data_IF_850931581593
#
_entry.id   IF_850931581593
#
_cell.length_a   1.000
_cell.length_b   1.000
_cell.length_c   1.000
_cell.angle_alpha   90.00
_cell.angle_beta   90.00
_cell.angle_gamma   90.00
#
_symmetry.space_group_name_H-M   'P 1'
#
loop_
_entity.id
_entity.type
_entity.pdbx_description
1 polymer ?
#
# COMPACT_ATOMS: atom_id res chain seq x y z
N UNK A 1 15.76 7.68 -2.47
CA UNK A 1 15.51 6.87 -3.45
C UNK A 1 14.88 5.61 -3.46
N UNK A 2 13.97 5.05 -3.82
CA UNK A 2 13.94 3.63 -3.71
C UNK A 2 14.19 3.19 -4.88
N UNK A 3 14.62 2.07 -4.88
CA UNK A 3 15.30 1.76 -6.00
C UNK A 3 14.78 0.39 -6.41
N UNK A 4 14.34 -0.59 -5.35
CA UNK A 4 13.64 -1.97 -5.52
C UNK A 4 12.70 -2.18 -5.38
N UNK A 5 11.43 -2.41 -5.58
CA UNK A 5 10.34 -2.94 -4.99
C UNK A 5 10.16 -4.07 -5.83
N UNK A 6 8.84 -4.83 -5.17
CA UNK A 6 7.66 -5.91 -5.64
C UNK A 6 6.21 -5.11 -5.84
N UNK A 7 5.83 -5.49 -6.99
CA UNK A 7 4.44 -5.20 -7.38
C UNK A 7 3.81 -5.87 -7.78
N UNK A 8 2.16 -5.74 -6.81
CA UNK A 8 1.14 -6.88 -7.55
C UNK A 8 0.31 -5.72 -8.04
N UNK A 9 0.35 -5.89 -9.65
CA UNK A 9 -0.88 -4.73 -10.52
C UNK A 9 -1.91 -4.94 -10.18
N UNK A 10 -2.39 -6.34 -9.23
CA UNK A 10 -4.17 -6.51 -9.06
C UNK A 10 -4.20 -7.44 -8.35
N UNK A 11 -4.52 -6.72 -7.44
CA UNK A 11 -5.05 -7.46 -6.04
C UNK A 11 -6.59 -6.71 -5.67
N UNK A 12 -7.17 -8.11 -5.03
CA UNK A 12 -8.90 -7.47 -4.52
C UNK A 12 -9.00 -7.51 -3.22
N UNK A 13 -10.01 -6.76 -2.94
CA UNK A 13 -10.00 -7.06 -1.41
C UNK A 13 -11.32 -5.83 -1.25
N UNK A 14 -11.68 -6.09 0.33
CA UNK A 14 -12.61 -5.24 0.89
C UNK A 14 -11.99 -4.47 2.04
N UNK A 15 -12.23 -2.77 2.52
CA UNK A 15 -11.92 -2.49 3.61
C UNK A 15 -13.00 -2.39 4.41
N UNK A 16 -13.10 -2.25 5.67
CA UNK A 16 -14.22 -2.16 6.92
C UNK A 16 -15.22 -1.04 6.18
N UNK A 17 -15.07 0.12 5.66
CA UNK A 17 -15.70 1.35 5.51
C UNK A 17 -16.04 1.37 3.53
N UNK A 18 -14.81 0.79 3.34
CA UNK A 18 -15.29 0.65 1.52
C UNK A 18 -15.68 -0.55 0.98
N UNK A 19 -16.40 0.22 -0.41
CA UNK A 19 -17.07 -0.89 -1.07
C UNK A 19 -16.30 -2.10 -1.73
N UNK A 20 -16.53 -3.24 -1.71
CA UNK A 20 -15.34 -4.73 -2.52
C UNK A 20 -14.79 -3.77 -3.80
N UNK A 21 -13.58 -4.29 -4.04
CA UNK A 21 -13.30 -4.15 -5.50
C UNK A 21 -12.64 -5.79 -5.23
N UNK A 22 -13.52 -6.45 -6.54
CA UNK A 22 -13.44 -7.58 -6.69
C UNK A 22 -12.64 -8.15 -8.41
N UNK A 23 -13.04 -6.96 -9.12
CA UNK A 23 -12.90 -7.19 -10.34
C UNK A 23 -14.23 -8.12 -11.15
N UNK A 24 -15.44 -8.29 -10.86
CA UNK A 24 -16.66 -8.56 -11.27
C UNK A 24 -17.85 -7.50 -11.81
N UNK A 25 -18.83 -8.04 -12.29
CA UNK A 25 -19.59 -7.21 -12.32
C UNK A 25 -20.39 -6.66 -11.31
N UNK A 26 -20.44 -7.25 -10.28
CA UNK A 26 -21.05 -6.50 -9.17
C UNK A 26 -20.04 -5.72 -8.37
N UNK A 27 -18.74 -5.89 -8.02
CA UNK A 27 -17.91 -4.95 -7.51
C UNK A 27 -16.58 -4.69 -8.53
N UNK A 28 -16.82 -3.79 -9.45
CA UNK A 28 -15.94 -3.47 -10.72
C UNK A 28 -15.04 -2.86 -9.85
N UNK A 29 -13.78 -3.21 -10.88
CA UNK A 29 -12.26 -2.86 -10.40
C UNK A 29 -11.42 -3.64 -9.14
N UNK A 30 -10.12 -3.00 -9.15
CA UNK A 30 -9.14 -3.62 -8.50
C UNK A 30 -8.19 -2.67 -7.59
N UNK A 31 -7.24 -3.51 -6.95
CA UNK A 31 -6.45 -2.38 -6.27
C UNK A 31 -4.79 -2.88 -6.82
N UNK A 32 -3.48 -2.24 -6.58
CA UNK A 32 -2.19 -2.73 -6.56
C UNK A 32 -2.00 -2.64 -5.30
N UNK A 33 -0.48 -3.27 -5.61
CA UNK A 33 0.25 -3.30 -3.96
C UNK A 33 1.84 -2.87 -4.36
N UNK A 34 2.36 -2.48 -4.06
CA UNK A 34 3.76 -1.86 -3.66
C UNK A 34 4.59 -2.44 -2.44
N UNK A 35 5.15 -3.17 -2.68
CA UNK A 35 5.87 -3.97 -1.38
C UNK A 35 7.51 -3.77 -1.86
N UNK A 36 8.01 -2.73 -0.79
CA UNK A 36 9.60 -2.54 -0.34
C UNK A 36 9.43 -2.77 0.91
N UNK A 37 11.35 -3.54 0.73
CA UNK A 37 12.06 -3.81 2.16
C UNK A 37 13.04 -2.55 1.64
N UNK A 38 13.61 -2.06 3.12
CA UNK A 38 14.89 -1.38 3.24
C UNK A 38 14.70 -1.20 4.32
N UNK A 39 16.07 -0.38 4.30
CA UNK A 39 16.72 0.36 5.48
C UNK A 39 15.29 0.86 6.78
N UNK A 40 16.39 1.28 8.32
CA UNK A 40 15.00 2.06 8.33
C UNK A 40 14.59 3.43 8.60
N UNK A 41 16.06 3.95 8.06
CA UNK A 41 16.09 5.65 8.05
C UNK A 41 14.91 5.98 6.74
N UNK A 42 15.04 5.31 5.50
CA UNK A 42 14.01 4.72 4.17
C UNK A 42 12.51 4.97 4.74
N UNK A 43 12.44 3.33 5.12
CA UNK A 43 10.87 3.17 6.26
C UNK A 43 10.33 4.47 6.65
N UNK A 44 11.10 5.00 7.49
CA UNK A 44 10.41 6.16 8.26
C UNK A 44 10.34 7.12 7.77
N UNK A 45 11.26 7.44 6.65
CA UNK A 45 10.62 9.12 5.20
C UNK A 45 9.47 8.09 4.67
N UNK A 46 9.33 7.05 3.99
CA UNK A 46 8.43 6.78 3.42
C UNK A 46 6.66 6.57 3.59
N UNK A 47 7.29 6.55 5.63
CA UNK A 47 5.75 6.46 6.43
C UNK A 47 5.43 7.67 6.74
N UNK A 48 6.23 8.80 6.71
CA UNK A 48 5.91 9.99 6.64
C UNK A 48 5.61 10.64 5.53
N UNK A 49 6.18 10.48 4.48
CA UNK A 49 5.68 10.89 3.19
C UNK A 49 4.02 10.40 2.43
N UNK A 50 3.87 9.04 2.95
CA UNK A 50 2.85 8.63 3.09
C UNK A 50 1.53 8.69 3.80
N UNK A 51 2.33 9.33 5.14
CA UNK A 51 1.33 10.15 6.01
C UNK A 51 0.70 11.77 5.52
N UNK A 52 1.68 12.26 5.31
CA UNK A 52 1.67 13.40 4.44
C UNK A 52 0.52 13.45 3.34
N UNK A 53 0.49 12.27 2.19
CA UNK A 53 -0.29 11.90 1.60
C UNK A 53 -1.97 11.61 1.56
N UNK A 54 -2.06 10.92 2.50
CA UNK A 54 -3.10 10.10 2.88
C UNK A 54 -3.96 11.29 3.75
N UNK A 55 -3.15 12.29 4.26
CA UNK A 55 -3.82 13.19 4.81
C UNK A 55 -4.87 14.20 3.87
N UNK A 56 -3.74 14.63 3.19
CA UNK A 56 -4.13 15.43 1.58
C UNK A 56 -5.43 15.14 0.90
N UNK A 57 -5.20 13.87 0.79
CA UNK A 57 -6.61 12.92 0.21
C UNK A 57 -7.56 12.45 1.16
N UNK A 58 -7.41 13.13 1.84
CA UNK A 58 -8.74 12.64 3.03
C UNK A 58 -8.94 11.10 3.33
N UNK A 59 -7.77 10.59 3.58
CA UNK A 59 -7.29 9.30 4.64
C UNK A 59 -8.44 8.04 4.03
N UNK A 60 -8.69 8.21 3.03
CA UNK A 60 -9.41 6.95 2.58
C UNK A 60 -9.19 6.24 1.22
N UNK A 61 -8.02 6.42 0.62
CA UNK A 61 -7.80 6.71 -0.69
C UNK A 61 -6.56 5.47 -0.71
N UNK A 62 -5.75 5.08 0.29
CA UNK A 62 -4.56 3.87 0.17
C UNK A 62 -4.71 3.63 1.94
N UNK A 63 -3.65 2.72 1.92
CA UNK A 63 -3.21 2.16 3.12
C UNK A 63 -1.97 1.76 2.96
N UNK A 64 -0.98 2.22 4.02
CA UNK A 64 0.75 2.20 4.60
C UNK A 64 0.98 1.17 5.36
N UNK A 65 1.33 -0.35 5.33
CA UNK A 65 1.75 -0.83 6.28
C UNK A 65 3.57 -0.71 6.48
N UNK A 66 3.63 -0.85 7.53
CA UNK A 66 5.25 -1.32 7.85
C UNK A 66 4.97 -2.70 8.65
N UNK A 67 6.18 -3.77 8.08
CA UNK A 67 5.96 -5.01 8.74
C UNK A 67 7.82 -5.18 9.30
N UNK A 68 7.94 -5.77 10.05
CA UNK A 68 9.48 -6.09 10.04
C UNK A 68 9.83 -7.27 9.49
N UNK A 69 11.25 -6.90 8.50
CA UNK A 69 11.74 -8.16 7.99
C UNK A 69 12.94 -8.47 8.83
N UNK A 70 12.94 -9.49 9.49
CA UNK A 70 13.93 -10.13 10.28
C UNK A 70 14.77 -10.65 9.51
N UNK A 71 14.49 -11.39 8.29
CA UNK A 71 16.13 -11.87 7.58
C UNK A 71 15.79 -11.87 5.95
N UNK A 72 16.74 -11.62 5.10
CA UNK A 72 16.50 -11.50 4.03
C UNK A 72 17.50 -12.32 3.52
N UNK A 73 17.77 -13.15 2.21
CA UNK A 73 18.42 -14.33 2.18
C UNK A 73 18.76 -14.09 0.40
#
# INVERSE_FOLDING_TARGET
>A
NVEAYTKWNKVLGKGRISDPRMDDAVWPGFNSVIMIVTDDNKAENIVKTGKELSDKLGNKRFKLFELPVNRVI
#
